data_IF_024520069949
#
_entry.id   IF_024520069949
#
_cell.length_a   1.000
_cell.length_b   1.000
_cell.length_c   1.000
_cell.angle_alpha   90.00
_cell.angle_beta   90.00
_cell.angle_gamma   90.00
#
_symmetry.space_group_name_H-M   'P 1'
#
loop_
_entity.id
_entity.type
_entity.pdbx_description
1 polymer ?
#
# COMPACT_ATOMS: atom_id res chain seq x y z
N UNK A 1 -10.59 -2.82 4.55
CA UNK A 1 -9.36 -2.23 4.41
C UNK A 1 -9.03 -1.97 2.99
N UNK A 2 -9.01 -0.29 2.67
CA UNK A 2 -9.01 0.07 1.15
C UNK A 2 -7.46 -0.07 0.32
N UNK A 3 -7.60 -0.28 -0.49
CA UNK A 3 -6.13 -0.41 -1.09
C UNK A 3 -5.89 0.34 -2.16
N UNK A 4 -5.50 1.63 -2.31
CA UNK A 4 -5.21 2.54 -3.97
C UNK A 4 -3.98 2.48 -4.14
N UNK A 5 -3.85 2.57 -5.69
CA UNK A 5 -2.56 2.47 -6.07
C UNK A 5 -2.47 3.87 -7.14
N UNK A 6 -1.01 4.47 -6.90
CA UNK A 6 -0.84 5.32 -7.86
C UNK A 6 0.48 5.84 -8.36
N UNK A 7 0.42 6.06 -9.14
CA UNK A 7 2.11 6.33 -10.02
C UNK A 7 2.54 8.06 -9.45
N UNK A 8 3.61 7.47 -9.05
CA UNK A 8 4.75 8.43 -8.25
C UNK A 8 5.60 9.20 -9.55
N UNK A 9 5.79 10.38 -9.47
CA UNK A 9 7.08 10.56 -10.24
C UNK A 9 8.02 11.14 -9.21
N UNK A 10 9.42 10.73 -9.28
CA UNK A 10 10.97 10.43 -7.99
C UNK A 10 11.62 11.19 -8.86
N UNK A 11 12.83 11.48 -8.67
CA UNK A 11 13.82 11.55 -8.75
C UNK A 11 14.68 10.41 -8.97
N UNK A 12 14.89 9.40 -7.90
CA UNK A 12 15.59 8.01 -8.28
C UNK A 12 14.36 7.42 -7.36
N UNK A 13 14.19 5.69 -7.68
CA UNK A 13 13.17 5.52 -7.42
C UNK A 13 14.00 4.12 -6.23
N UNK A 14 15.56 4.42 -6.37
CA UNK A 14 15.95 3.67 -5.36
C UNK A 14 16.15 4.15 -4.01
N UNK A 15 16.01 5.54 -3.73
CA UNK A 15 15.74 6.05 -2.34
C UNK A 15 14.71 6.19 -2.34
N UNK A 16 13.53 5.52 -2.81
CA UNK A 16 12.28 6.06 -2.13
C UNK A 16 11.71 4.30 -1.76
N UNK A 17 12.45 3.56 -0.71
CA UNK A 17 12.35 1.84 0.13
C UNK A 17 10.74 1.57 0.26
N UNK A 18 10.58 2.80 0.84
CA UNK A 18 9.04 2.41 1.02
C UNK A 18 7.96 2.90 0.56
N UNK A 19 7.15 2.01 -0.69
CA UNK A 19 6.44 1.95 -1.33
C UNK A 19 4.73 1.66 -0.62
N UNK A 20 4.46 1.12 -0.02
CA UNK A 20 3.20 1.33 1.04
C UNK A 20 3.59 2.61 1.78
N UNK A 21 1.96 2.89 2.18
CA UNK A 21 1.80 3.43 2.97
C UNK A 21 0.57 3.45 3.72
N UNK A 22 0.29 3.28 5.18
CA UNK A 22 -0.58 3.09 5.99
C UNK A 22 -0.99 3.79 6.56
N UNK A 23 -2.71 4.19 6.18
CA UNK A 23 -3.69 4.86 7.13
C UNK A 23 -4.37 4.21 8.31
N UNK A 24 -5.15 4.64 9.38
CA UNK A 24 -5.63 3.76 10.29
C UNK A 24 -6.25 4.59 10.87
N UNK A 25 -7.58 4.85 11.29
CA UNK A 25 -8.62 4.84 11.32
C UNK A 25 -9.49 4.07 12.27
N UNK A 26 -10.08 4.93 13.26
CA UNK A 26 -11.34 4.04 14.11
C UNK A 26 -12.41 4.61 12.97
N UNK A 27 -13.46 3.79 13.51
CA UNK A 27 -14.60 3.88 13.01
C UNK A 27 -15.98 5.23 13.75
N UNK A 28 -17.20 5.76 13.73
CA UNK A 28 -17.60 6.49 15.14
C UNK A 28 -18.39 5.10 16.05
N UNK A 29 -18.32 4.01 16.00
CA UNK A 29 -18.69 2.80 16.39
C UNK A 29 -17.27 2.42 17.71
N UNK A 30 -16.08 2.81 16.95
CA UNK A 30 -15.29 2.18 17.58
C UNK A 30 -13.90 3.56 18.14
N UNK A 31 -14.77 4.36 17.54
CA UNK A 31 -13.74 5.69 18.62
C UNK A 31 -13.96 5.94 19.71
N UNK A 32 -15.29 5.58 20.94
CA UNK A 32 -14.97 5.85 22.06
C UNK A 32 -14.13 4.85 22.81
N UNK A 33 -13.89 3.93 22.66
CA UNK A 33 -13.39 2.44 22.65
C UNK A 33 -11.51 3.09 22.40
N UNK A 34 -11.36 3.47 21.21
CA UNK A 34 -9.83 3.97 20.60
C UNK A 34 -9.34 5.23 21.74
N UNK A 35 -10.24 6.29 21.51
CA UNK A 35 -10.00 7.31 22.67
C UNK A 35 -9.71 6.67 23.70
N UNK A 36 -10.71 6.21 24.46
CA UNK A 36 -9.78 5.46 26.02
C UNK A 36 -8.92 4.83 26.02
N UNK A 37 -7.93 5.28 24.76
CA UNK A 37 -6.77 3.88 24.83
C UNK A 37 -5.69 4.90 24.00
N UNK A 38 -6.12 6.30 24.41
CA UNK A 38 -4.85 7.40 23.74
C UNK A 38 -5.31 7.50 22.58
N UNK A 39 -6.18 7.30 21.70
CA UNK A 39 -7.08 7.72 20.66
C UNK A 39 -6.01 7.80 19.46
N UNK A 40 -5.61 8.75 18.84
CA UNK A 40 -4.52 9.07 17.92
C UNK A 40 -3.08 8.44 18.14
N UNK A 41 -2.23 8.51 19.59
CA UNK A 41 -1.33 7.48 19.47
C UNK A 41 -1.39 6.16 19.32
N UNK A 42 -2.93 5.76 19.89
CA UNK A 42 -2.64 4.34 19.31
C UNK A 42 -3.45 3.53 17.79
N UNK A 43 -3.70 4.85 16.77
CA UNK A 43 -3.96 4.66 15.65
C UNK A 43 -2.17 4.82 14.96
N UNK A 44 -1.64 5.97 15.23
CA UNK A 44 -0.20 6.26 15.00
C UNK A 44 0.96 4.94 14.76
N UNK A 45 0.46 4.08 16.67
CA UNK A 45 1.19 3.30 17.25
C UNK A 45 1.03 1.66 16.24
N UNK A 46 -0.29 1.57 15.51
CA UNK A 46 -0.31 0.46 14.71
C UNK A 46 -0.06 1.15 13.26
N UNK A 47 0.13 2.52 13.16
CA UNK A 47 0.71 2.59 11.49
C UNK A 47 2.13 2.42 11.68
N UNK A 48 2.81 2.48 12.67
CA UNK A 48 4.48 2.48 12.39
C UNK A 48 4.78 1.16 12.80
N UNK A 49 4.06 0.34 13.62
CA UNK A 49 3.99 -1.44 13.46
C UNK A 49 3.86 -2.17 11.86
N UNK A 50 2.69 -1.03 11.35
CA UNK A 50 2.62 -2.20 9.75
C UNK A 50 3.69 -1.58 9.19
N UNK A 51 4.13 -0.34 9.19
CA UNK A 51 5.56 0.60 8.61
C UNK A 51 6.56 -0.12 8.37
N UNK A 52 6.93 -0.59 9.99
CA UNK A 52 8.07 -1.38 10.09
C UNK A 52 7.73 -2.62 9.73
N UNK A 53 6.78 -3.71 10.02
CA UNK A 53 6.45 -4.88 9.64
C UNK A 53 6.58 -5.09 7.91
N UNK A 54 5.99 -4.13 7.19
CA UNK A 54 6.03 -4.47 5.54
C UNK A 54 7.18 -3.37 4.94
N UNK A 55 8.43 -2.60 6.09
CA UNK A 55 9.45 -1.73 5.57
C UNK A 55 10.39 -2.66 4.59
N UNK A 56 10.40 -4.35 4.26
CA UNK A 56 11.38 -4.74 4.10
C UNK A 56 10.74 -4.98 2.12
N UNK A 57 11.97 -5.15 1.43
CA UNK A 57 11.90 -5.41 -0.06
C UNK A 57 11.28 -6.95 -0.32
N UNK A 58 10.86 -7.39 0.70
CA UNK A 58 10.45 -8.96 0.39
C UNK A 58 10.28 -9.80 1.58
N UNK A 59 10.05 -9.27 2.48
CA UNK A 59 9.83 -10.02 4.04
C UNK A 59 8.59 -10.33 4.34
N UNK A 60 7.26 -9.67 3.49
CA UNK A 60 5.86 -10.15 3.53
C UNK A 60 5.75 -10.12 1.98
N UNK A 61 5.74 -9.32 1.46
CA UNK A 61 5.43 -8.99 0.07
C UNK A 61 6.80 -9.69 -0.75
N UNK A 62 6.67 -10.42 -1.26
CA UNK A 62 7.78 -11.31 -2.24
C UNK A 62 8.30 -10.61 -3.71
N UNK A 63 7.36 -9.37 -4.21
CA UNK A 63 7.57 -9.16 -5.71
C UNK A 63 7.05 -7.73 -5.39
N UNK A 64 7.78 -6.82 -4.39
CA UNK A 64 7.55 -5.58 -4.10
C UNK A 64 8.31 -5.15 -5.53
N UNK A 65 9.73 -5.31 -6.11
CA UNK A 65 10.13 -5.26 -7.38
C UNK A 65 8.90 -4.54 -8.58
N UNK A 66 8.20 -5.67 -8.41
CA UNK A 66 6.79 -4.90 -9.52
C UNK A 66 6.16 -3.52 -9.68
N UNK A 67 6.60 -3.19 -8.26
CA UNK A 67 6.18 -1.56 -7.77
C UNK A 67 7.09 -0.75 -8.72
N UNK A 68 8.06 -0.69 -9.39
CA UNK A 68 9.19 0.15 -10.06
C UNK A 68 8.71 -0.12 -11.49
N UNK A 69 8.64 0.75 -12.03
CA UNK A 69 7.98 1.20 -13.71
C UNK A 69 9.57 1.24 -14.17
N UNK A 70 10.27 2.44 -13.43
CA UNK A 70 11.40 2.97 -14.02
C UNK A 70 12.05 3.41 -12.94
N UNK A 71 13.18 4.08 -13.20
CA UNK A 71 14.19 4.79 -12.05
C UNK A 71 13.72 6.25 -11.80
N UNK A 72 12.75 6.59 -12.51
CA UNK A 72 11.82 7.88 -12.07
C UNK A 72 10.22 7.55 -11.72
N UNK A 73 9.74 6.50 -12.26
CA UNK A 73 7.94 6.58 -12.10
C UNK A 73 8.21 4.94 -11.41
N UNK A 74 7.74 5.01 -9.92
CA UNK A 74 6.80 3.83 -9.55
C UNK A 74 5.69 3.68 -9.15
N UNK A 75 4.76 3.00 -8.40
CA UNK A 75 3.53 2.58 -8.19
C UNK A 75 4.01 2.87 -6.33
N UNK A 76 2.71 4.46 -5.87
CA UNK A 76 2.85 4.11 -5.19
C UNK A 76 1.71 3.12 -3.94
N UNK A 77 1.41 2.56 -3.06
CA UNK A 77 0.25 1.94 -2.52
C UNK A 77 -0.14 1.92 -0.98
N UNK A 78 -1.30 3.17 -1.47
CA UNK A 78 -2.06 3.34 0.08
C UNK A 78 -2.72 2.62 0.41
N UNK A 79 -2.53 2.15 1.92
CA UNK A 79 -3.72 1.04 2.37
C UNK A 79 -4.11 1.79 3.26
N UNK A 80 -5.47 1.66 3.28
CA UNK A 80 -6.67 2.55 4.34
C UNK A 80 -7.32 1.85 5.07
N UNK A 81 -7.29 1.73 6.30
CA UNK A 81 -7.27 0.51 7.14
C UNK A 81 -8.28 1.07 8.52
N UNK A 82 -9.88 1.04 8.50
CA UNK A 82 -10.86 1.34 9.17
C UNK A 82 -11.63 0.47 10.12
N UNK A 83 -11.08 0.44 11.30
CA UNK A 83 -11.60 -0.13 12.86
C UNK A 83 -12.96 -0.32 12.58
N UNK A 84 -13.83 -1.49 12.82
CA UNK A 84 -15.60 -1.21 12.45
C UNK A 84 -15.43 -1.05 14.35
N UNK A 85 -15.12 -2.53 15.21
CA UNK A 85 -15.26 -2.56 16.30
C UNK A 85 -14.10 -2.88 17.39
N UNK A 86 -14.14 -3.30 18.34
CA UNK A 86 -12.76 -3.52 18.96
C UNK A 86 -13.12 -4.48 20.01
N UNK A 87 -12.84 -5.32 19.65
CA UNK A 87 -12.89 -6.88 21.19
C UNK A 87 -12.42 -7.88 20.65
N UNK A 88 -11.09 -7.94 20.95
CA UNK A 88 -10.15 -8.94 21.32
C UNK A 88 -8.34 -8.50 20.59
N UNK A 89 -7.83 -9.14 20.23
CA UNK A 89 -6.51 -8.50 19.41
C UNK A 89 -6.78 -7.52 17.94
N UNK A 90 -6.76 -7.16 18.26
CA UNK A 90 -6.95 -6.01 16.60
C UNK A 90 -6.29 -6.26 16.13
N UNK A 91 -4.54 -6.43 16.35
CA UNK A 91 -3.25 -6.21 15.27
C UNK A 91 -3.43 -7.44 14.58
N UNK A 92 -3.65 -8.75 14.80
CA UNK A 92 -3.84 -9.77 14.27
C UNK A 92 -5.06 -9.62 13.14
N UNK A 93 -6.51 -9.22 13.85
CA UNK A 93 -7.71 -8.78 12.95
C UNK A 93 -6.60 -8.00 11.44
N UNK A 94 -6.49 -6.82 12.08
CA UNK A 94 -5.51 -5.63 11.00
C UNK A 94 -4.37 -6.48 10.12
N UNK A 95 -3.66 -7.15 10.76
CA UNK A 95 -2.42 -8.12 9.95
C UNK A 95 -2.87 -9.00 8.97
N UNK A 96 -4.25 -9.58 9.44
CA UNK A 96 -4.80 -10.35 8.39
C UNK A 96 -5.57 -9.72 7.13
N UNK A 97 -6.23 -8.68 7.75
CA UNK A 97 -7.40 -8.18 6.69
C UNK A 97 -6.50 -6.93 5.69
N UNK A 98 -5.21 -6.69 6.20
CA UNK A 98 -4.07 -5.96 5.06
C UNK A 98 -3.49 -7.23 4.42
N UNK A 99 -2.57 -8.09 4.73
CA UNK A 99 -2.21 -9.13 4.07
C UNK A 99 -3.47 -9.69 2.87
N UNK A 100 -4.60 -9.70 2.80
CA UNK A 100 -6.02 -9.96 2.36
C UNK A 100 -5.81 -8.93 1.45
N UNK A 101 -6.12 -8.01 1.90
CA UNK A 101 -6.08 -6.64 1.05
C UNK A 101 -5.27 -6.57 -0.06
N UNK A 102 -3.83 -6.77 0.31
CA UNK A 102 -3.16 -6.10 -0.52
C UNK A 102 -2.66 -7.80 -1.51
N UNK A 103 -2.99 -8.79 -1.07
CA UNK A 103 -3.02 -9.97 -2.48
C UNK A 103 -3.63 -9.78 -3.55
N UNK A 104 -5.35 -9.44 -2.83
CA UNK A 104 -5.86 -9.32 -3.66
C UNK A 104 -6.20 -7.88 -4.74
N UNK A 105 -5.41 -6.93 -4.28
CA UNK A 105 -5.24 -6.05 -5.12
C UNK A 105 -4.82 -6.20 -6.73
N UNK A 106 -5.73 -5.70 -7.68
CA UNK A 106 -5.09 -6.26 -8.66
C UNK A 106 -4.37 -4.54 -9.81
N UNK A 107 -3.09 -4.75 -9.81
CA UNK A 107 -2.05 -3.45 -10.14
C UNK A 107 -2.24 -3.63 -11.93
N UNK A 108 -2.80 -2.43 -12.34
CA UNK A 108 -2.45 -2.41 -14.13
C UNK A 108 -1.21 -2.05 -14.10
N UNK A 109 -1.06 -3.27 -15.47
CA UNK A 109 0.54 -3.24 -15.89
C UNK A 109 0.69 -1.58 -16.78
N UNK A 110 1.55 -0.87 -16.72
CA UNK A 110 1.47 -0.03 -17.46
C UNK A 110 3.33 -0.02 -18.51
N UNK A 111 2.68 1.06 -19.63
CA UNK A 111 4.51 0.92 -20.35
C UNK A 111 4.70 2.39 -20.41
N UNK A 112 5.93 2.13 -20.63
CA UNK A 112 6.56 3.63 -20.30
C UNK A 112 6.75 4.05 -21.86
N UNK A 113 6.44 4.68 -22.24
CA UNK A 113 6.78 5.52 -23.87
C UNK A 113 7.66 6.24 -23.84
N UNK A 114 9.28 6.38 -25.00
CA UNK A 114 9.69 6.96 -24.36
C UNK A 114 9.71 8.15 -25.33
N UNK A 115 9.47 9.71 -25.18
CA UNK A 115 9.63 10.87 -26.05
C UNK A 115 10.62 11.79 -26.44
N UNK A 116 10.57 12.92 -27.32
CA UNK A 116 11.77 13.66 -27.15
C UNK A 116 12.02 14.48 -26.04
N UNK A 117 13.38 14.66 -25.73
CA UNK A 117 13.72 15.59 -24.41
C UNK A 117 13.89 14.49 -23.03
N UNK A 118 13.90 13.30 -22.87
CA UNK A 118 13.80 12.45 -21.99
C UNK A 118 12.53 12.41 -21.25
N UNK A 119 11.54 12.71 -21.58
CA UNK A 119 10.42 12.56 -20.92
C UNK A 119 9.48 11.63 -21.36
N UNK A 120 8.73 10.83 -20.81
CA UNK A 120 8.17 9.82 -20.90
C UNK A 120 6.87 9.64 -20.73
N UNK A 121 6.06 9.00 -21.55
CA UNK A 121 4.39 8.98 -21.41
C UNK A 121 3.80 7.21 -20.79
N UNK A 122 3.29 7.73 -20.18
CA UNK A 122 2.37 6.38 -19.27
C UNK A 122 1.19 6.21 -20.28
N UNK A 123 1.35 4.58 -21.28
CA UNK A 123 0.48 3.76 -21.76
C UNK A 123 -0.40 2.81 -20.94
N UNK A 124 -1.38 2.59 -20.69
CA UNK A 124 -2.14 1.79 -20.23
C UNK A 124 -3.03 1.39 -21.38
N UNK A 125 -3.33 -0.32 -21.20
CA UNK A 125 -3.31 -1.31 -22.59
C UNK A 125 -5.22 -1.28 -21.99
N UNK A 126 -6.03 -1.23 -23.01
CA UNK A 126 -7.25 -1.58 -22.88
C UNK A 126 -8.26 -2.24 -22.32
N UNK A 127 -7.73 -2.89 -22.09
CA UNK A 127 -8.10 -4.51 -20.91
C UNK A 127 -7.84 -4.32 -19.48
N UNK A 128 -8.81 -3.75 -18.71
CA UNK A 128 -8.29 -4.17 -17.04
C UNK A 128 -8.46 -5.11 -16.52
N UNK A 129 -8.83 -6.26 -17.26
CA UNK A 129 -9.88 -7.78 -16.69
C UNK A 129 -8.59 -8.37 -16.87
N UNK A 130 -7.41 -8.52 -17.62
CA UNK A 130 -6.49 -9.51 -18.12
C UNK A 130 -4.76 -8.35 -17.68
N UNK A 131 -4.91 -7.41 -17.90
CA UNK A 131 -3.78 -6.39 -17.88
C UNK A 131 -3.44 -5.99 -16.40
N UNK A 132 -3.43 -6.68 -15.27
CA UNK A 132 -2.90 -6.35 -14.12
C UNK A 132 -1.89 -7.53 -13.31
N UNK A 133 -1.22 -7.03 -12.92
CA UNK A 133 -0.39 -8.32 -11.39
C UNK A 133 -0.99 -7.81 -10.53
N UNK A 134 -0.88 -8.64 -9.46
CA UNK A 134 -0.74 -8.78 -7.93
C UNK A 134 -0.04 -8.81 -6.88
N UNK A 135 0.37 -8.45 -6.05
CA UNK A 135 1.30 -8.64 -5.28
C UNK A 135 1.35 -9.86 -4.86
N UNK A 136 2.82 -11.03 -4.37
CA UNK A 136 2.48 -11.76 -3.86
C UNK A 136 3.49 -11.68 -2.27
N UNK A 137 2.68 -12.76 -1.57
CA UNK A 137 3.43 -13.20 -0.10
C UNK A 137 4.29 -13.55 -0.20
N UNK A 138 5.30 -13.95 0.68
CA UNK A 138 6.48 -14.95 0.99
C UNK A 138 5.80 -16.26 2.14
#
# INVERSE_FOLDING_TARGET
VGVKCEVLECEDTSLTPNRLQFTVDPSCLAAPRTEARGGELFTEAIEAVLMEAYHGNGDVISNMDKLILSKQFMWKVYVDIVIQQYGGNILDAIFIAVKAALLDTRITHLALVAQDEGKFNIECGESTETNFFRLEAA
#
